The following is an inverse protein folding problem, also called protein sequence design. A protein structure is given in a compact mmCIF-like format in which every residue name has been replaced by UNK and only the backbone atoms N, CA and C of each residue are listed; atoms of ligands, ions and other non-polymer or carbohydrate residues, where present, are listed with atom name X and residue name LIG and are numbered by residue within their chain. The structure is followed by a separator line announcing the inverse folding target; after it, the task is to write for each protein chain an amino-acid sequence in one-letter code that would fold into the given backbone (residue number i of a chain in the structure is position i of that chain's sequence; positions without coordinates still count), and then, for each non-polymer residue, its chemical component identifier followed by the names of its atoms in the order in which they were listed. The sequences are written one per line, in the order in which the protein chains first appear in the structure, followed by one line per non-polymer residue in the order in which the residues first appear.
data_IF_950840775568
#
_entry.id   IF_950840775568
#
_cell.length_a   1.000
_cell.length_b   1.000
_cell.length_c   1.000
_cell.angle_alpha   90.00
_cell.angle_beta   90.00
_cell.angle_gamma   90.00
#
_symmetry.space_group_name_H-M   'P 1'
#
loop_
_entity.id
_entity.type
_entity.pdbx_description
1 polymer ?
#
# COMPACT_ATOMS: atom_id res chain seq x y z
N UNK A 1 -31.19 -6.55 -12.41
CA UNK A 1 -30.12 -6.91 -12.90
C UNK A 1 -29.07 -7.33 -12.11
N UNK A 2 -29.32 -8.91 -12.59
CA UNK A 2 -28.61 -9.60 -11.41
C UNK A 2 -27.47 -9.42 -11.69
N UNK A 3 -26.19 -9.45 -10.86
CA UNK A 3 -24.57 -9.40 -11.23
C UNK A 3 -24.56 -11.09 -11.33
N UNK A 4 -24.03 -11.18 -12.73
CA UNK A 4 -23.64 -12.51 -13.14
C UNK A 4 -22.97 -13.11 -12.36
N UNK A 5 -23.46 -14.40 -12.17
CA UNK A 5 -22.55 -15.28 -11.35
C UNK A 5 -21.34 -15.20 -11.97
N UNK A 6 -20.96 -15.41 -12.81
CA UNK A 6 -19.22 -15.47 -13.03
C UNK A 6 -18.65 -13.88 -12.66
N UNK A 7 -19.13 -12.91 -12.41
CA UNK A 7 -18.30 -12.02 -11.96
C UNK A 7 -17.99 -12.38 -10.13
N UNK A 8 -19.01 -12.88 -9.27
CA UNK A 8 -18.83 -13.23 -8.00
C UNK A 8 -17.11 -14.37 -8.36
N UNK A 9 -17.81 -15.20 -8.82
CA UNK A 9 -16.95 -16.49 -9.14
C UNK A 9 -15.34 -15.63 -9.37
N UNK A 10 -15.34 -14.96 -10.68
CA UNK A 10 -13.89 -14.31 -10.61
C UNK A 10 -13.40 -13.54 -9.44
N UNK A 11 -14.45 -12.71 -8.84
CA UNK A 11 -14.11 -11.95 -7.60
C UNK A 11 -13.28 -13.12 -6.58
N UNK A 12 -14.09 -14.18 -6.40
CA UNK A 12 -13.54 -14.78 -5.54
C UNK A 12 -12.12 -15.24 -5.83
N UNK A 13 -11.82 -16.03 -7.11
CA UNK A 13 -10.37 -16.07 -7.70
C UNK A 13 -9.45 -15.48 -7.44
N UNK A 14 -9.58 -14.33 -7.45
CA UNK A 14 -8.93 -13.74 -7.68
C UNK A 14 -8.76 -12.62 -6.47
N UNK A 15 -9.26 -12.66 -5.56
CA UNK A 15 -9.17 -12.53 -3.81
C UNK A 15 -8.46 -13.68 -3.25
N UNK A 16 -8.31 -15.00 -3.89
CA UNK A 16 -7.81 -16.39 -3.56
C UNK A 16 -5.89 -16.36 -3.70
N UNK A 17 -5.90 -15.39 -5.29
CA UNK A 17 -4.79 -15.31 -5.87
C UNK A 17 -3.96 -14.27 -4.89
N UNK A 18 -4.82 -13.27 -4.43
CA UNK A 18 -4.33 -12.56 -3.81
C UNK A 18 -3.64 -12.53 -2.40
N UNK A 19 -4.06 -13.52 -2.09
CA UNK A 19 -4.08 -14.44 -1.17
C UNK A 19 -3.03 -15.20 -0.69
N UNK A 20 -2.50 -15.61 -2.54
CA UNK A 20 -1.47 -16.56 -2.36
C UNK A 20 -0.25 -15.53 -2.75
N UNK A 21 -0.19 -14.35 -2.88
CA UNK A 21 0.77 -13.73 -2.87
C UNK A 21 1.18 -13.01 -4.04
N UNK A 22 0.07 -13.78 -5.17
CA UNK A 22 0.05 -12.87 -6.15
C UNK A 22 -0.17 -11.39 -6.19
N UNK A 23 1.59 -10.64 -6.61
CA UNK A 23 1.32 -9.41 -6.64
C UNK A 23 0.01 -8.35 -7.56
N UNK A 24 -0.09 -8.56 -8.66
CA UNK A 24 -0.89 -8.19 -9.69
C UNK A 24 -2.63 -8.17 -9.11
N UNK A 25 -3.13 -9.51 -8.71
CA UNK A 25 -4.17 -9.39 -7.92
C UNK A 25 -4.51 -9.17 -6.66
N UNK A 26 -3.55 -9.00 -5.96
CA UNK A 26 -3.40 -7.49 -4.81
C UNK A 26 -3.42 -6.53 -5.01
N UNK A 27 -2.72 -5.81 -6.08
CA UNK A 27 -3.01 -4.26 -6.82
C UNK A 27 -4.65 -4.02 -6.91
N UNK A 28 -5.01 -5.19 -7.93
CA UNK A 28 -6.37 -5.30 -8.59
C UNK A 28 -7.56 -5.30 -7.33
N UNK A 29 -7.08 -6.15 -6.51
CA UNK A 29 -8.23 -6.06 -5.53
C UNK A 29 -7.95 -5.08 -4.28
N UNK A 30 -7.21 -4.33 -4.46
CA UNK A 30 -6.73 -2.71 -3.80
C UNK A 30 -7.68 -1.71 -4.52
N UNK A 31 -7.53 -2.08 -6.43
CA UNK A 31 -8.36 -0.68 -6.90
C UNK A 31 -10.15 -1.39 -7.03
N UNK A 32 -10.56 -2.04 -6.97
CA UNK A 32 -11.97 -2.74 -6.91
C UNK A 32 -12.33 -2.17 -5.42
N UNK A 33 -11.41 -2.64 -4.58
CA UNK A 33 -12.23 -1.65 -3.06
C UNK A 33 -12.28 -0.41 -3.17
N UNK A 34 -11.44 0.56 -4.16
CA UNK A 34 -10.58 1.76 -3.76
C UNK A 34 -11.98 2.80 -4.69
N UNK A 35 -12.22 1.95 -5.69
CA UNK A 35 -13.26 2.78 -6.73
C UNK A 35 -14.46 2.22 -6.34
N UNK A 36 -14.45 0.80 -5.62
CA UNK A 36 -16.33 0.46 -5.40
C UNK A 36 -16.82 -0.02 -6.56
N UNK A 37 -16.21 -0.97 -7.41
CA UNK A 37 -16.28 -1.47 -8.68
C UNK A 37 -16.90 -3.38 -8.46
N UNK A 38 -17.66 -3.48 -9.76
CA UNK A 38 -17.74 -5.12 -9.98
C UNK A 38 -18.59 -5.61 -9.07
N UNK A 39 -19.75 -4.85 -8.38
CA UNK A 39 -20.75 -5.13 -7.70
C UNK A 39 -20.04 -5.08 -5.90
N UNK A 40 -18.36 -4.86 -6.13
CA UNK A 40 -18.15 -4.39 -4.64
C UNK A 40 -18.26 -3.01 -4.14
N UNK A 41 -18.80 -3.10 -2.79
CA UNK A 41 -19.06 -1.64 -2.60
C UNK A 41 -17.56 -0.89 -1.85
N UNK A 42 -17.32 0.20 -2.52
CA UNK A 42 -15.93 1.07 -2.12
C UNK A 42 -16.13 1.11 -0.34
N UNK A 43 -14.54 0.43 -0.68
CA UNK A 43 -13.99 0.56 1.18
C UNK A 43 -12.65 0.69 1.13
N UNK A 44 -12.02 1.65 1.54
CA UNK A 44 -10.84 2.67 1.16
C UNK A 44 -9.57 1.29 2.42
N UNK A 45 -10.46 1.11 3.67
CA UNK A 45 -9.85 0.79 4.52
C UNK A 45 -9.47 -1.36 4.17
N UNK A 46 -10.51 -1.54 3.31
CA UNK A 46 -9.96 -2.89 2.81
C UNK A 46 -9.14 -3.16 1.80
N UNK A 47 -9.19 -2.01 1.16
CA UNK A 47 -8.24 -1.67 -0.36
C UNK A 47 -6.51 -1.26 0.19
N UNK A 48 -7.02 -0.41 1.49
CA UNK A 48 -5.29 0.11 2.01
C UNK A 48 -4.60 -1.40 2.39
N UNK A 49 -5.59 -2.55 2.89
CA UNK A 49 -4.93 -4.06 3.56
C UNK A 49 -4.06 -4.51 2.07
N UNK A 50 -4.98 -4.78 1.19
CA UNK A 50 -4.17 -5.32 -0.10
C UNK A 50 -3.32 -4.14 -0.64
N UNK A 51 -2.94 -2.76 -0.92
CA UNK A 51 -1.95 -2.16 -1.09
C UNK A 51 -0.74 -2.18 -0.13
N UNK A 52 -0.96 -2.59 0.82
CA UNK A 52 -0.22 -3.03 2.00
C UNK A 52 0.64 -4.25 1.90
N UNK A 53 -0.14 -4.92 1.27
CA UNK A 53 0.17 -6.60 0.97
C UNK A 53 0.91 -6.16 -0.20
N UNK A 54 0.57 -5.40 -1.68
CA UNK A 54 1.37 -5.29 -2.79
C UNK A 54 2.82 -4.15 -2.49
N UNK A 55 3.02 -3.39 -1.34
CA UNK A 55 3.70 -2.70 -1.07
C UNK A 55 4.91 -3.09 -0.47
N UNK A 56 4.64 -4.55 0.52
CA UNK A 56 5.80 -5.19 1.17
C UNK A 56 6.57 -5.92 0.28
N UNK A 57 5.99 -5.94 -1.18
CA UNK A 57 6.17 -7.45 -1.64
C UNK A 57 7.21 -5.88 -3.11
N UNK A 58 7.23 -4.48 -2.87
CA UNK A 58 7.67 -3.50 -3.50
C UNK A 58 7.06 -2.92 -4.50
N UNK A 59 5.42 -3.09 -4.67
CA UNK A 59 4.92 -2.59 -6.01
C UNK A 59 4.88 -0.96 -5.29
N UNK A 60 5.48 -0.04 -6.39
CA UNK A 60 5.93 1.13 -5.87
C UNK A 60 4.99 2.37 -6.23
N UNK A 61 3.58 1.39 -6.66
CA UNK A 61 2.41 2.41 -7.17
C UNK A 61 1.10 2.25 -5.78
N UNK A 62 1.39 1.03 -5.22
CA UNK A 62 1.31 0.16 -3.61
C UNK A 62 1.57 1.52 -2.44
N UNK A 63 2.83 1.75 -2.55
CA UNK A 63 3.55 2.47 -1.72
C UNK A 63 3.24 3.88 -1.77
N UNK A 64 3.49 4.25 -3.21
CA UNK A 64 2.53 6.00 -2.72
C UNK A 64 1.37 5.95 -2.46
N UNK A 65 0.44 5.12 -2.88
CA UNK A 65 -0.82 5.51 -2.15
C UNK A 65 -1.22 4.98 -0.74
N UNK A 66 -0.33 4.47 -0.22
CA UNK A 66 -0.21 4.43 1.42
C UNK A 66 -0.04 5.37 1.74
N UNK A 67 1.40 6.25 1.39
CA UNK A 67 2.08 7.12 2.06
C UNK A 67 0.80 8.02 1.81
N UNK A 68 0.34 8.60 0.39
CA UNK A 68 -0.69 9.95 0.25
C UNK A 68 -2.26 9.56 1.29
N UNK A 69 -2.69 8.28 1.46
CA UNK A 69 -3.62 8.06 2.02
C UNK A 69 -3.55 8.41 4.04
N UNK A 70 -2.42 8.01 4.11
CA UNK A 70 -2.01 8.26 5.53
C UNK A 70 -1.39 9.80 5.80
N UNK A 71 -1.06 10.43 4.89
CA UNK A 71 -0.79 11.71 5.07
C UNK A 71 -2.30 12.25 5.21
N UNK A 72 -3.13 12.32 4.51
CA UNK A 72 -4.26 12.67 3.88
C UNK A 72 -5.58 12.12 4.85
N UNK A 73 -5.46 11.55 5.44
CA UNK A 73 -6.42 11.22 6.83
C UNK A 73 -8.06 11.15 6.53
N UNK A 74 -8.54 10.99 5.20
CA UNK A 74 -9.71 11.41 4.85
C UNK A 74 -10.63 10.48 5.29
N UNK A 75 -10.40 8.63 5.96
CA UNK A 75 -11.46 7.97 5.94
C UNK A 75 -10.74 7.12 7.28
N UNK A 76 -9.36 7.11 7.35
CA UNK A 76 -8.35 6.73 8.68
C UNK A 76 -7.65 7.96 9.60
N UNK A 77 -7.37 7.34 10.56
CA UNK A 77 -6.43 8.07 11.73
C UNK A 77 -5.54 8.62 10.73
N UNK A 78 -5.11 9.41 10.67
CA UNK A 78 -3.87 10.27 9.75
C UNK A 78 -2.85 9.94 10.75
N UNK A 79 -1.97 8.81 10.31
CA UNK A 79 -0.53 8.80 10.77
C UNK A 79 0.60 9.19 10.00
N UNK A 80 0.99 10.23 10.65
CA UNK A 80 2.26 10.84 10.05
C UNK A 80 3.73 10.22 9.95
N UNK A 81 3.49 9.17 10.78
CA UNK A 81 4.79 7.98 11.24
C UNK A 81 4.96 6.95 10.23
N UNK A 82 3.55 6.75 9.95
CA UNK A 82 3.33 5.23 8.77
C UNK A 82 3.30 5.94 6.99
N UNK A 83 2.86 7.07 7.12
CA UNK A 83 2.57 8.14 6.05
C UNK A 83 4.68 8.39 5.50
N UNK A 84 5.43 9.09 6.27
CA UNK A 84 6.53 9.20 6.15
C UNK A 84 7.67 7.76 6.00
N UNK A 85 6.88 6.59 6.71
CA UNK A 85 7.78 5.71 6.51
C UNK A 85 7.76 4.95 4.97
N UNK A 86 6.20 4.87 4.60
CA UNK A 86 6.11 4.51 3.28
C UNK A 86 6.28 5.33 1.80
N UNK A 87 6.41 6.80 2.61
CA UNK A 87 7.42 7.53 1.55
C UNK A 87 8.59 7.69 1.53
N UNK A 88 9.38 7.26 2.24
CA UNK A 88 10.90 6.70 2.46
C UNK A 88 11.17 5.76 1.80
N UNK A 89 10.38 4.93 2.06
CA UNK A 89 10.26 3.06 1.36
C UNK A 89 10.24 3.52 -0.43
N UNK A 90 9.05 3.97 -0.75
CA UNK A 90 9.13 4.36 -1.70
C UNK A 90 9.99 5.18 -2.82
N UNK A 91 10.85 5.78 -2.00
CA UNK A 91 11.61 7.04 -2.38
C UNK A 91 12.75 6.19 -2.61
N UNK A 92 13.12 5.31 -1.77
CA UNK A 92 14.06 3.87 -2.13
C UNK A 92 13.91 3.16 -3.43
N UNK A 93 12.87 2.87 -3.97
CA UNK A 93 12.72 2.24 -4.89
C UNK A 93 12.85 2.80 -6.30
N UNK A 94 14.00 2.08 -7.00
CA UNK A 94 14.21 1.98 -8.17
C UNK A 94 13.28 2.52 -9.20
N UNK A 95 12.02 1.64 -9.29
CA UNK A 95 10.63 1.72 -10.04
C UNK A 95 10.06 2.60 -10.02
N UNK A 96 10.50 3.82 -8.87
CA UNK A 96 9.63 5.41 -9.40
C UNK A 96 9.65 6.13 -10.52
N UNK A 97 8.63 6.73 -10.99
CA UNK A 97 8.67 7.89 -11.73
C UNK A 97 8.84 9.30 -11.28
N UNK A 98 9.21 10.14 -12.08
CA UNK A 98 9.78 11.96 -11.65
C UNK A 98 8.16 12.16 -10.71
N UNK A 99 7.49 11.98 -11.61
CA UNK A 99 5.73 12.41 -10.87
C UNK A 99 5.81 12.01 -9.03
N UNK A 100 5.92 10.58 -9.24
CA UNK A 100 5.95 9.29 -8.24
C UNK A 100 6.87 10.07 -7.18
N UNK A 101 8.31 10.57 -7.58
CA UNK A 101 9.01 10.99 -6.52
C UNK A 101 8.87 12.07 -5.84
N UNK A 102 7.99 13.04 -6.85
CA UNK A 102 7.64 14.34 -6.61
C UNK A 102 6.58 14.31 -5.42
N UNK A 103 5.97 13.58 -5.36
CA UNK A 103 4.81 13.14 -4.62
C UNK A 103 5.33 13.07 -3.16
N UNK A 104 6.20 11.98 -3.32
CA UNK A 104 6.53 11.45 -1.81
C UNK A 104 7.86 12.65 -1.12
N UNK A 105 8.41 12.86 -1.89
CA UNK A 105 9.67 14.59 -1.50
C UNK A 105 8.57 15.19 -0.73
N UNK A 106 7.48 15.74 -1.59
CA UNK A 106 6.26 16.85 -1.58
C UNK A 106 6.08 16.45 0.23
N UNK A 107 5.30 14.89 0.38
CA UNK A 107 5.01 13.99 1.53
C UNK A 107 5.96 14.41 2.49
N UNK A 108 6.93 14.09 2.52
CA UNK A 108 8.33 13.80 3.24
C UNK A 108 8.74 15.62 4.22
N UNK A 109 8.89 16.25 2.81
CA UNK A 109 8.77 17.62 3.32
C UNK A 109 7.70 18.61 4.41
N UNK A 110 6.43 17.78 3.91
CA UNK A 110 5.61 18.77 4.81
C UNK A 110 5.32 17.86 6.13
N UNK A 111 5.84 16.72 6.30
CA UNK A 111 5.86 16.10 7.49
C UNK A 111 7.17 16.36 8.58
N UNK A 112 8.23 16.27 7.74
CA UNK A 112 9.66 16.68 8.47
C UNK A 112 9.56 17.79 9.46
N UNK A 113 9.04 18.80 8.75
CA UNK A 113 8.88 20.27 9.93
C UNK A 113 7.80 19.89 10.99
N UNK A 114 7.08 18.90 10.55
CA UNK A 114 6.30 18.66 11.91
C UNK A 114 6.67 17.74 12.73
N UNK A 115 7.63 16.75 12.48
CA UNK A 115 8.10 15.26 13.38
C UNK A 115 9.20 15.89 14.32
N UNK A 116 8.95 15.08 15.70
CA UNK A 116 9.58 15.29 16.70
C UNK A 116 11.10 13.93 16.81
N UNK A 117 11.93 14.24 17.73
CA UNK A 117 13.01 13.42 17.78
C UNK A 117 12.57 12.58 18.46
N UNK A 118 11.52 12.06 18.93
CA UNK A 118 10.43 10.70 19.39
C UNK A 118 9.97 10.59 18.23
N UNK A 119 9.20 11.36 17.65
CA UNK A 119 8.44 10.21 16.48
C UNK A 119 9.72 9.88 15.28
N UNK A 120 10.45 10.62 14.90
CA UNK A 120 11.98 10.43 14.19
C UNK A 120 12.37 8.47 15.01
N UNK A 121 12.63 8.96 15.81
CA UNK A 121 12.87 7.13 16.71
C UNK A 121 11.70 5.58 16.03
N UNK A 122 10.26 6.10 16.20
CA UNK A 122 9.29 5.42 15.96
C UNK A 122 9.31 4.76 14.43
N UNK A 123 9.32 6.30 13.59
CA UNK A 123 9.47 5.94 12.51
C UNK A 123 10.69 5.00 11.62
N UNK A 124 11.63 5.24 12.56
CA UNK A 124 12.87 4.50 11.93
C UNK A 124 12.48 2.96 12.23
N UNK A 125 11.59 3.25 13.45
CA UNK A 125 11.60 1.42 13.86
C UNK A 125 10.85 1.04 13.01
N UNK A 126 9.39 1.35 12.64
CA UNK A 126 8.58 1.14 11.44
C UNK A 126 9.25 0.90 9.84
N UNK A 127 10.13 1.56 9.42
CA UNK A 127 10.34 1.17 8.57
C UNK A 127 11.87 0.03 8.39
N UNK A 128 12.31 -0.55 9.92
CA UNK A 128 13.07 -1.62 9.64
C UNK A 128 11.72 -3.03 10.11
N UNK A 129 10.93 -2.70 10.48
CA UNK A 129 10.38 -3.46 10.67
C UNK A 129 9.19 -3.47 9.14
N UNK A 130 8.93 -2.64 8.26
CA UNK A 130 8.34 -3.17 6.79
C UNK A 130 9.68 -3.43 6.28
N UNK A 131 10.64 -3.28 6.20
CA UNK A 131 12.02 -3.67 5.13
C UNK A 131 12.20 -5.16 5.53
N UNK A 132 12.49 -5.37 6.83
CA UNK A 132 12.87 -6.85 6.87
C UNK A 132 11.00 -7.59 6.60
N UNK A 133 9.99 -7.61 7.31
CA UNK A 133 9.30 -7.64 6.44
C UNK A 133 9.01 -8.20 4.86
N UNK A 134 9.55 -7.26 4.31
CA UNK A 134 9.63 -7.24 3.15
C UNK A 134 10.76 -8.16 2.59
N UNK A 135 11.62 -8.30 3.06
CA UNK A 135 12.60 -9.21 2.64
C UNK A 135 12.69 -10.95 2.92
N UNK A 136 11.28 -10.70 4.21
CA UNK A 136 11.14 -12.04 4.29
C UNK A 136 9.78 -12.44 3.14
N UNK A 137 9.32 -11.72 2.50
CA UNK A 137 8.48 -12.01 1.51
C UNK A 137 8.80 -12.50 0.08
N UNK A 138 9.93 -11.70 -0.11
CA UNK A 138 11.14 -11.92 -1.38
C UNK A 138 11.61 -13.37 -1.26
N UNK A 139 11.79 -13.52 -0.17
CA UNK A 139 12.04 -14.98 -0.22
C UNK A 139 10.85 -16.06 0.38
N UNK A 140 10.19 -15.87 0.67
CA UNK A 140 8.97 -16.56 0.78
C UNK A 140 8.13 -16.91 -1.20
N UNK A 141 8.77 -16.46 -1.95
CA UNK A 141 8.24 -16.26 -3.02
C UNK A 141 8.94 -17.11 -3.89
N UNK A 142 10.20 -17.45 -3.79
CA UNK A 142 11.30 -18.30 -4.29
C UNK A 142 10.86 -19.98 -3.88
N UNK A 143 10.16 -20.21 -2.86
CA UNK A 143 10.15 -21.58 -2.83
C UNK A 143 8.56 -22.32 -3.22
N UNK A 144 7.83 -21.53 -4.16
CA UNK A 144 6.86 -21.95 -4.31
C UNK A 144 6.79 -22.00 -5.90
#
# INVERSE_FOLDING_TARGET
MGVSQDIKEGLTLLRRSALQGNLDAQVFCGQIYDNGSYCVRQDSLEALKWYRMAAKQGDSRSQIKLAVCYAHGHEMSQDLSYAYAWAIIGLSNPRINEEQKRILENITSKIEVTLTPKEYKRIHKIIMDLGTEANNSEARQKYN
#
